data_IF_141553314758
#
_entry.id   IF_141553314758
#
_cell.length_a   1.000
_cell.length_b   1.000
_cell.length_c   1.000
_cell.angle_alpha   90.00
_cell.angle_beta   90.00
_cell.angle_gamma   90.00
#
_symmetry.space_group_name_H-M   'P 1'
#
loop_
_entity.id
_entity.type
_entity.pdbx_description
1 polymer ?
#
# COMPACT_ATOMS: atom_id res chain seq x y z
N UNK A 1 -7.64 -1.12 -13.34
CA UNK A 1 -6.21 -0.55 -13.26
C UNK A 1 -6.29 0.15 -12.11
N UNK A 2 -5.47 0.80 -11.70
CA UNK A 2 -5.05 1.25 -10.02
C UNK A 2 -5.81 2.95 -10.11
N UNK A 3 -6.25 2.92 -9.18
CA UNK A 3 -6.79 3.76 -8.92
C UNK A 3 -6.21 5.84 -8.92
N UNK A 4 -5.51 5.71 -7.80
CA UNK A 4 -4.65 6.95 -7.27
C UNK A 4 -3.39 6.51 -7.38
N UNK A 5 -2.49 6.93 -8.44
CA UNK A 5 -1.26 6.58 -8.62
C UNK A 5 -0.34 7.93 -8.87
N UNK A 6 -0.26 8.60 -7.64
CA UNK A 6 1.04 9.68 -7.33
C UNK A 6 2.35 9.20 -7.68
N UNK A 7 2.97 9.50 -9.31
CA UNK A 7 4.48 8.85 -9.04
C UNK A 7 5.24 10.04 -9.07
N UNK A 8 6.26 10.17 -8.35
CA UNK A 8 7.88 10.86 -8.28
C UNK A 8 7.22 12.21 -7.58
N UNK A 9 5.57 12.28 -7.27
CA UNK A 9 5.47 13.73 -6.33
C UNK A 9 6.07 14.19 -5.21
N UNK A 10 5.89 14.82 -4.90
CA UNK A 10 6.17 15.47 -3.14
C UNK A 10 4.86 16.64 -2.67
N UNK A 11 4.76 16.51 -1.27
CA UNK A 11 3.82 17.00 -0.29
C UNK A 11 2.62 16.68 -1.13
N UNK A 12 2.05 15.99 -0.94
CA UNK A 12 0.54 14.80 -1.20
C UNK A 12 0.19 14.73 -0.01
N UNK A 13 -0.95 15.35 -0.47
CA UNK A 13 -2.35 14.96 0.32
C UNK A 13 -3.56 14.66 0.15
N UNK A 14 -4.15 13.11 0.03
CA UNK A 14 -5.16 12.23 -0.02
C UNK A 14 -6.20 12.17 1.34
N UNK A 15 -7.08 12.76 0.91
CA UNK A 15 -7.81 12.71 2.48
C UNK A 15 -9.73 13.20 2.08
N UNK A 16 -10.55 12.26 2.78
CA UNK A 16 -11.48 11.89 2.63
C UNK A 16 -12.06 11.36 1.59
N UNK A 17 -11.88 10.51 0.62
CA UNK A 17 -11.84 10.18 -0.62
C UNK A 17 -12.32 8.46 0.30
N UNK A 18 -13.29 8.45 -1.01
CA UNK A 18 -14.02 6.85 -1.06
C UNK A 18 -13.50 6.14 -2.53
N UNK A 19 -12.67 4.83 -2.44
CA UNK A 19 -12.76 4.32 -3.50
C UNK A 19 -13.24 2.94 -3.45
N UNK A 20 -14.62 2.93 -4.30
CA UNK A 20 -15.04 1.68 -4.45
C UNK A 20 -14.97 0.77 -6.07
N UNK A 21 -13.80 -0.16 -5.80
CA UNK A 21 -13.74 -0.84 -7.28
C UNK A 21 -15.03 -1.55 -7.95
N UNK A 22 -15.60 -1.50 -9.04
CA UNK A 22 -16.92 -2.11 -8.85
C UNK A 22 -16.55 -3.61 -9.49
N UNK A 23 -17.25 -4.39 -9.66
CA UNK A 23 -17.51 -6.26 -9.73
C UNK A 23 -16.99 -7.32 -8.68
N UNK A 24 -17.73 -8.38 -8.72
CA UNK A 24 -17.24 -9.47 -7.87
C UNK A 24 -15.45 -9.57 -7.24
N UNK A 25 -15.75 -10.20 -6.35
CA UNK A 25 -14.31 -9.93 -5.61
C UNK A 25 -13.25 -10.83 -6.02
N UNK A 26 -12.12 -10.56 -6.57
CA UNK A 26 -11.12 -11.49 -7.37
C UNK A 26 -11.54 -11.09 -8.98
N UNK A 27 -12.41 -10.51 -9.37
CA UNK A 27 -13.17 -10.30 -10.84
C UNK A 27 -12.37 -9.07 -11.33
N UNK A 28 -11.81 -7.90 -10.24
CA UNK A 28 -11.37 -6.64 -10.57
C UNK A 28 -10.18 -6.88 -10.92
N UNK A 29 -9.76 -7.67 -11.44
CA UNK A 29 -8.24 -7.44 -11.25
C UNK A 29 -6.74 -5.94 -11.91
N UNK A 30 -6.21 -5.81 -10.34
CA UNK A 30 -5.25 -4.65 -10.07
C UNK A 30 -6.52 -3.35 -10.06
N UNK A 31 -7.68 -3.84 -9.00
CA UNK A 31 -8.51 -2.48 -8.58
C UNK A 31 -7.66 -1.96 -7.51
N UNK A 32 -6.34 -1.85 -7.33
CA UNK A 32 -5.74 -0.96 -5.75
C UNK A 32 -6.40 0.46 -5.55
N UNK A 33 -6.13 0.67 -4.49
CA UNK A 33 -6.84 2.21 -4.75
C UNK A 33 -5.75 3.36 -4.39
N UNK A 34 -4.64 3.49 -3.44
CA UNK A 34 -4.00 4.78 -3.97
C UNK A 34 -2.52 3.95 -3.86
N UNK A 35 -2.31 4.55 -5.06
CA UNK A 35 -0.58 3.92 -5.22
C UNK A 35 0.62 4.85 -5.29
N UNK A 36 1.02 5.45 -3.97
CA UNK A 36 1.91 6.34 -4.02
C UNK A 36 3.46 5.50 -4.41
N UNK A 37 4.32 6.13 -5.69
CA UNK A 37 5.41 5.82 -6.71
C UNK A 37 6.14 6.47 -6.19
N UNK A 38 7.33 5.90 -5.65
CA UNK A 38 8.43 6.84 -5.38
C UNK A 38 8.19 8.08 -4.59
N UNK A 39 7.46 8.42 -4.36
CA UNK A 39 6.79 9.49 -3.37
C UNK A 39 7.14 10.57 -2.41
N UNK A 40 7.37 11.51 -1.84
CA UNK A 40 7.44 12.07 -0.62
C UNK A 40 6.81 12.88 0.09
N UNK A 41 6.76 12.95 1.59
CA UNK A 41 5.92 13.68 2.15
C UNK A 41 4.29 13.46 1.96
N UNK A 42 3.77 12.22 2.48
CA UNK A 42 2.70 11.86 1.92
C UNK A 42 1.44 11.46 2.94
N UNK A 43 0.63 12.21 2.97
CA UNK A 43 -0.66 12.17 4.50
C UNK A 43 -1.73 11.42 3.19
N UNK A 44 -2.36 10.31 3.46
CA UNK A 44 -3.21 9.68 3.65
C UNK A 44 -4.26 9.69 4.80
N UNK A 45 -5.30 10.48 4.67
CA UNK A 45 -6.07 10.10 5.47
C UNK A 45 -7.88 10.50 5.56
N UNK A 46 -8.46 9.13 6.54
CA UNK A 46 -10.21 9.43 6.53
C UNK A 46 -10.75 8.94 5.09
N UNK A 47 -9.97 8.14 4.80
CA UNK A 47 -10.14 7.37 3.24
C UNK A 47 -10.82 6.29 3.43
N UNK A 48 -11.59 5.74 2.65
CA UNK A 48 -12.40 4.69 2.79
C UNK A 48 -12.09 3.65 1.31
N UNK A 49 -12.06 2.42 2.09
CA UNK A 49 -11.31 1.68 0.85
C UNK A 49 -12.59 0.31 0.70
N UNK A 50 -12.85 -0.08 -0.75
CA UNK A 50 -13.66 -1.08 -0.58
C UNK A 50 -13.27 -2.02 -2.02
N UNK A 51 -11.72 -1.95 -2.53
CA UNK A 51 -10.75 -2.49 -3.49
C UNK A 51 -10.91 -3.63 -4.09
N UNK A 52 -10.84 -4.38 -5.25
CA UNK A 52 -10.35 -5.25 -5.78
C UNK A 52 -9.18 -6.08 -5.83
N UNK A 53 -8.26 -5.04 -5.60
CA UNK A 53 -6.55 -5.27 -5.16
C UNK A 53 -6.46 -4.63 -3.88
N UNK A 54 -5.25 -4.32 -3.42
CA UNK A 54 -4.49 -3.45 -2.30
C UNK A 54 -5.28 -1.82 -2.28
N UNK A 55 -5.46 -2.11 -1.19
CA UNK A 55 -6.24 -0.47 -0.70
C UNK A 55 -5.39 0.65 -0.23
N UNK A 56 -4.03 0.65 -0.24
CA UNK A 56 -3.00 1.25 0.06
C UNK A 56 -1.63 0.34 -0.47
N UNK A 57 -1.33 1.09 -2.00
CA UNK A 57 -0.14 -0.08 -1.99
C UNK A 57 1.01 1.13 -2.12
N UNK A 58 2.21 1.29 -1.45
CA UNK A 58 3.65 2.11 -1.68
C UNK A 58 4.24 1.71 -2.65
N UNK A 59 4.88 1.78 -3.55
CA UNK A 59 5.39 1.42 -4.38
C UNK A 59 7.01 2.27 -4.61
N UNK A 60 8.22 2.37 -5.29
CA UNK A 60 8.90 2.92 -5.73
C UNK A 60 9.93 2.58 -6.87
N UNK A 61 8.97 1.73 -7.80
CA UNK A 61 9.62 1.58 -9.13
C UNK A 61 9.84 -0.72 -9.04
N UNK A 62 10.28 -0.75 -9.65
CA UNK A 62 10.55 -2.44 -10.35
C UNK A 62 11.80 -3.07 -10.72
N UNK A 63 12.39 -3.81 -9.68
CA UNK A 63 13.95 -4.43 -10.91
C UNK A 63 14.89 -3.23 -11.15
N UNK A 64 15.55 -3.83 -12.49
CA UNK A 64 16.32 -3.01 -13.03
C UNK A 64 15.99 -1.34 -12.93
N UNK A 65 14.60 -0.75 -13.44
CA UNK A 65 14.27 0.42 -13.57
C UNK A 65 14.12 0.60 -12.03
N UNK A 66 13.64 0.44 -11.40
CA UNK A 66 13.11 0.89 -10.21
C UNK A 66 15.18 1.12 -9.54
N UNK A 67 15.75 0.32 -9.35
CA UNK A 67 16.99 -0.11 -8.99
C UNK A 67 18.07 1.72 -9.65
N UNK A 68 17.95 1.65 -11.08
CA UNK A 68 18.62 2.77 -11.60
C UNK A 68 17.81 3.79 -11.36
N UNK A 69 16.47 3.78 -11.19
CA UNK A 69 15.83 5.67 -11.08
C UNK A 69 16.17 5.77 -9.60
N UNK A 70 16.45 4.73 -8.67
CA UNK A 70 16.88 4.89 -7.01
C UNK A 70 16.22 5.85 -6.20
N UNK A 71 15.54 6.16 -6.45
CA UNK A 71 14.14 7.26 -5.88
C UNK A 71 13.29 6.38 -4.89
N UNK A 72 13.19 6.28 -3.49
CA UNK A 72 12.70 5.68 -2.91
C UNK A 72 11.08 6.62 -2.64
N UNK A 73 10.18 5.53 -1.53
CA UNK A 73 9.15 6.24 -1.40
C UNK A 73 9.31 6.35 0.16
N UNK A 74 8.59 7.57 0.60
CA UNK A 74 9.79 8.22 2.08
C UNK A 74 9.03 9.33 2.33
N UNK A 75 8.86 9.17 4.10
CA UNK A 75 8.16 10.32 4.97
C UNK A 75 7.09 10.41 4.59
N UNK A 76 5.82 9.06 5.31
CA UNK A 76 4.50 8.87 4.70
C UNK A 76 3.45 8.44 6.06
N UNK A 77 2.22 9.59 6.26
CA UNK A 77 1.45 9.09 7.21
C UNK A 77 0.21 8.42 6.94
N UNK A 78 -0.18 7.59 7.30
CA UNK A 78 -1.69 7.01 6.88
C UNK A 78 -2.18 7.13 8.04
N UNK A 79 -3.59 7.68 8.12
CA UNK A 79 -4.38 7.39 9.55
C UNK A 79 -5.81 7.92 9.46
N UNK A 80 -6.73 6.96 10.00
CA UNK A 80 -8.09 7.39 10.34
C UNK A 80 -8.83 6.82 9.15
N UNK A 81 -7.87 5.68 8.21
CA UNK A 81 -8.46 5.30 7.24
C UNK A 81 -9.37 3.64 7.35
N UNK A 82 -10.29 3.25 6.33
CA UNK A 82 -10.93 2.10 6.88
C UNK A 82 -10.80 1.31 5.37
N UNK A 83 -10.81 0.45 5.42
CA UNK A 83 -10.61 -1.02 4.15
C UNK A 83 -11.55 -1.98 5.21
N UNK A 84 -12.96 -2.17 3.94
CA UNK A 84 -14.00 -3.37 4.11
C UNK A 84 -13.49 -4.28 3.02
N UNK A 85 -12.98 -4.27 2.31
CA UNK A 85 -12.43 -5.51 1.35
C UNK A 85 -11.16 -5.02 0.32
N UNK A 86 -10.42 -6.06 0.17
CA UNK A 86 -9.04 -5.60 -0.66
C UNK A 86 -7.79 -6.72 -0.60
N UNK A 87 -7.34 -6.80 -1.28
CA UNK A 87 -5.65 -8.33 -1.36
C UNK A 87 -4.91 -7.47 0.19
N UNK A 88 -4.93 -6.83 0.63
CA UNK A 88 -4.14 -5.60 1.17
C UNK A 88 -4.31 -4.12 1.99
N UNK A 89 -4.78 -4.13 3.33
CA UNK A 89 -5.41 -2.90 4.16
C UNK A 89 -3.76 -1.66 3.61
N UNK A 90 -2.95 -1.91 3.82
CA UNK A 90 -1.46 -1.03 4.27
C UNK A 90 -0.40 -2.04 3.26
N UNK A 91 -0.13 -1.77 1.84
CA UNK A 91 0.81 -3.35 1.06
C UNK A 91 2.00 -2.16 1.31
N UNK A 92 2.98 -2.36 1.27
CA UNK A 92 4.52 -2.22 0.75
C UNK A 92 4.80 -3.47 -0.31
N UNK A 93 5.19 -2.47 -1.09
CA UNK A 93 5.46 -3.20 -3.03
C UNK A 93 4.31 -3.80 -3.70
N UNK A 94 4.75 -4.57 -5.09
CA UNK A 94 6.03 -5.90 -4.94
C UNK A 94 6.99 -4.67 -5.29
N UNK A 95 6.99 -3.62 -6.39
CA UNK A 95 7.43 -2.93 -6.99
C UNK A 95 8.05 -1.58 -5.93
N UNK A 96 8.62 -2.60 -5.04
CA UNK A 96 10.04 -1.46 -4.09
C UNK A 96 11.11 -1.42 -4.15
N UNK A 97 11.68 -1.57 -5.63
CA UNK A 97 13.04 -1.38 -5.67
C UNK A 97 14.07 -0.10 -5.53
N UNK A 98 13.33 0.92 -5.55
CA UNK A 98 13.93 2.16 -5.45
C UNK A 98 13.80 2.46 -3.87
N UNK A 99 13.16 1.22 -2.97
CA UNK A 99 13.52 1.58 -1.60
C UNK A 99 12.14 2.24 -1.09
N UNK A 100 11.62 1.93 0.22
CA UNK A 100 10.25 2.35 1.05
C UNK A 100 11.02 2.73 2.43
N UNK A 101 10.75 3.31 3.07
CA UNK A 101 11.24 3.82 4.31
C UNK A 101 10.39 5.16 5.08
N UNK A 102 10.15 5.24 6.40
CA UNK A 102 9.84 6.25 7.22
C UNK A 102 8.33 6.12 7.16
N UNK A 103 7.55 5.16 7.18
CA UNK A 103 5.94 5.37 6.64
C UNK A 103 5.60 4.81 8.00
N UNK A 104 4.64 6.26 8.42
CA UNK A 104 4.23 5.94 9.92
C UNK A 104 2.49 5.67 9.60
N UNK A 105 1.62 4.34 10.03
CA UNK A 105 0.10 4.10 9.99
C UNK A 105 -0.06 4.13 11.19
N UNK A 106 -1.37 4.72 11.56
CA UNK A 106 -2.45 5.01 12.78
C UNK A 106 -3.45 4.79 12.82
N UNK A 107 -3.99 4.17 13.41
CA UNK A 107 -5.81 4.57 13.82
C UNK A 107 -6.49 3.64 12.88
N UNK A 108 -6.09 2.98 12.32
CA UNK A 108 -6.90 2.57 10.76
C UNK A 108 -7.72 1.19 10.69
N UNK A 109 -8.82 0.59 10.04
CA UNK A 109 -9.31 -0.07 10.54
C UNK A 109 -9.53 -1.18 9.02
N UNK A 110 -8.91 -2.31 9.18
CA UNK A 110 -9.69 -3.23 7.83
C UNK A 110 -10.19 -4.31 8.28
N UNK A 111 -11.43 -4.33 7.45
CA UNK A 111 -12.08 -5.72 8.27
C UNK A 111 -13.02 -5.86 7.26
N UNK A 112 -12.58 -7.32 6.94
CA UNK A 112 -13.13 -8.24 5.40
C UNK A 112 -11.89 -8.70 4.36
N UNK A 113 -11.08 -7.59 4.56
CA UNK A 113 -9.84 -7.27 3.59
C UNK A 113 -8.92 -8.95 3.89
N UNK A 114 -8.49 -9.20 2.74
CA UNK A 114 -7.65 -10.53 3.12
C UNK A 114 -6.48 -10.45 3.67
N UNK A 115 -6.06 -9.20 4.20
CA UNK A 115 -4.98 -8.48 4.35
C UNK A 115 -4.87 -7.62 5.46
N UNK A 116 -4.26 -7.26 6.42
CA UNK A 116 -4.11 -5.74 7.21
C UNK A 116 -3.06 -5.25 6.70
N UNK A 117 -2.09 -6.04 7.25
CA UNK A 117 -0.15 -5.08 7.09
C UNK A 117 0.03 -6.75 5.88
N UNK A 118 0.48 -6.33 4.98
CA UNK A 118 1.15 -6.72 3.79
C UNK A 118 2.64 -6.16 3.42
N UNK A 119 4.02 -6.69 3.31
CA UNK A 119 5.22 -6.50 2.42
C UNK A 119 5.25 -6.80 1.58
N UNK A 120 5.04 -7.16 0.55
CA UNK A 120 5.54 -8.09 -0.56
C UNK A 120 6.92 -7.64 -1.45
N UNK A 121 7.97 -8.10 -1.73
CA UNK A 121 9.13 -8.13 -2.29
C UNK A 121 9.45 -9.55 -2.81
N UNK A 122 9.80 -9.80 -4.21
CA UNK A 122 10.91 -10.84 -4.59
C UNK A 122 12.05 -10.66 -4.68
N UNK A 123 12.99 -11.57 -4.80
CA UNK A 123 14.77 -11.50 -4.59
C UNK A 123 15.03 -10.91 -5.55
N UNK A 124 14.83 -10.55 -6.91
CA UNK A 124 15.30 -9.89 -7.94
C UNK A 124 15.24 -8.29 -7.67
N UNK A 125 13.87 -7.77 -6.67
CA UNK A 125 13.70 -6.53 -6.84
C UNK A 125 14.64 -5.26 -6.33
N UNK A 126 15.69 -6.45 -5.32
CA UNK A 126 16.42 -5.56 -5.07
C UNK A 126 16.15 -4.85 -3.63
N UNK A 127 16.77 -3.40 -3.35
CA UNK A 127 16.15 -2.06 -2.66
C UNK A 127 16.09 -2.49 -1.21
N UNK A 128 14.92 -1.89 -0.44
CA UNK A 128 14.42 -2.20 0.84
C UNK A 128 13.51 -1.56 1.22
N UNK A 129 13.09 -2.14 2.31
CA UNK A 129 12.03 -1.70 3.19
C UNK A 129 12.37 -1.55 4.47
N UNK A 130 11.86 -0.40 5.30
CA UNK A 130 12.93 -0.52 6.31
C UNK A 130 11.78 0.76 7.13
N UNK A 131 11.76 1.15 8.97
CA UNK A 131 11.75 2.52 9.18
C UNK A 131 10.04 2.32 9.00
N UNK A 132 9.53 1.06 8.97
CA UNK A 132 8.04 1.24 9.04
C UNK A 132 7.19 1.27 11.11
N UNK A 133 6.13 1.72 10.90
CA UNK A 133 5.03 1.59 12.30
C UNK A 133 3.74 1.51 12.27
N UNK A 134 4.05 0.74 12.72
CA UNK A 134 2.17 0.47 12.36
C UNK A 134 1.85 0.39 13.80
N UNK A 135 0.88 1.34 14.17
CA UNK A 135 0.08 1.54 15.93
C UNK A 135 -1.30 1.56 15.61
N UNK A 136 -1.88 0.74 16.68
CA UNK A 136 -3.54 1.00 16.61
C UNK A 136 -4.28 0.44 15.30
N UNK A 137 -3.68 -0.68 14.63
CA UNK A 137 -4.24 -0.92 13.74
C UNK A 137 -5.54 -1.96 14.04
N UNK A 138 -7.09 -1.82 13.94
CA UNK A 138 -7.82 -2.83 13.72
C UNK A 138 -8.16 -3.51 12.90
N UNK A 139 -7.76 -4.90 12.87
CA UNK A 139 -7.40 -5.80 12.12
C UNK A 139 -8.55 -6.55 12.32
N UNK A 140 -10.18 -7.20 11.97
CA UNK A 140 -11.12 -7.70 11.83
C UNK A 140 -11.61 -8.19 10.69
N UNK A 141 -12.19 -9.52 11.19
CA UNK A 141 -12.61 -10.57 9.92
C UNK A 141 -11.48 -10.86 8.53
N UNK A 142 -9.99 -10.70 8.84
CA UNK A 142 -9.65 -10.85 7.81
C UNK A 142 -9.64 -12.39 7.14
N UNK A 143 -9.39 -12.20 6.15
CA UNK A 143 -9.58 -14.27 4.98
C UNK A 143 -8.64 -14.88 5.17
N UNK A 144 -7.29 -13.91 5.16
CA UNK A 144 -6.12 -14.46 5.02
C UNK A 144 -4.90 -14.38 6.33
N UNK A 145 -3.84 -13.87 6.11
CA UNK A 145 -2.91 -13.46 7.05
C UNK A 145 -3.01 -11.81 7.76
N UNK A 146 -3.81 -11.67 9.07
CA UNK A 146 -3.34 -10.01 9.48
C UNK A 146 -2.06 -9.55 9.40
N UNK A 147 -1.34 -9.93 9.46
CA UNK A 147 0.08 -9.34 8.78
C UNK A 147 1.09 -10.42 8.40
N UNK A 148 1.36 -10.18 6.94
CA UNK A 148 1.89 -10.70 5.45
C UNK A 148 3.32 -10.28 5.55
N UNK A 149 4.32 -10.85 5.74
CA UNK A 149 6.03 -10.29 5.20
C UNK A 149 6.29 -11.42 4.25
N UNK A 150 6.51 -11.24 3.16
CA UNK A 150 6.86 -12.51 2.01
C UNK A 150 8.05 -11.70 0.93
N UNK A 151 9.32 -12.43 1.22
CA UNK A 151 10.61 -12.37 -0.01
C UNK A 151 10.43 -13.25 -0.80
N UNK A 152 9.35 -14.29 -1.04
CA UNK A 152 9.51 -14.57 -2.16
C UNK A 152 7.89 -14.56 -3.41
N UNK A 153 7.52 -13.64 -3.52
CA UNK A 153 6.94 -13.14 -4.54
C UNK A 153 7.40 -13.04 -6.02
N UNK A 154 5.99 -13.81 -6.20
CA UNK A 154 6.95 -14.34 -7.93
C UNK A 154 5.26 -13.06 -8.90
#
# INVERSE_FOLDING_TARGET
>A
FWTITPTYCENIIVRGVKIMTEGEYGHTPNGDGINPSSCKNVLIEYCYFDTGDDCIAIKSGRDKDGIKTGRPSENMVIRYCRGDRGHGGIVIGSEMSGGVRNVYAHDCVFQGTDRALRIKAARERGGYVKDLWFRNITADRIVHEAIMISMKYT
#
